data_IF_104775815217
#
_entry.id   IF_104775815217
#
_cell.length_a   1.000
_cell.length_b   1.000
_cell.length_c   1.000
_cell.angle_alpha   90.00
_cell.angle_beta   90.00
_cell.angle_gamma   90.00
#
_symmetry.space_group_name_H-M   'P 1'
#
loop_
_entity.id
_entity.type
_entity.pdbx_description
1 polymer ?
#
# COMPACT_ATOMS: atom_id res chain seq x y z
N UNK A 1 -3.67 0.43 -20.39
CA UNK A 1 -3.92 -0.87 -20.26
C UNK A 1 -5.56 -1.07 -20.66
N UNK A 2 -6.22 -1.92 -21.03
CA UNK A 2 -7.75 -2.30 -20.83
C UNK A 2 -8.55 -3.09 -20.01
N UNK A 3 -7.50 -2.98 -18.16
CA UNK A 3 -7.60 -4.00 -17.67
C UNK A 3 -8.46 -2.69 -15.99
N UNK A 4 -9.60 -2.78 -15.80
CA UNK A 4 -10.60 -2.35 -14.76
C UNK A 4 -10.68 -2.64 -14.22
N UNK A 5 -10.55 -2.26 -12.57
CA UNK A 5 -10.67 -2.63 -11.00
C UNK A 5 -11.77 -2.76 -10.67
N UNK A 6 -12.71 -3.28 -9.82
CA UNK A 6 -14.15 -3.06 -9.28
C UNK A 6 -13.93 -2.48 -8.44
N UNK A 7 -13.07 -2.45 -7.38
CA UNK A 7 -12.67 -2.64 -6.18
C UNK A 7 -11.36 -2.12 -6.12
N UNK A 8 -10.49 -0.93 -5.31
CA UNK A 8 -9.13 -0.22 -5.23
C UNK A 8 -9.52 -0.57 -3.53
N UNK A 9 -7.99 -0.78 -3.23
CA UNK A 9 -7.33 -0.98 -1.77
C UNK A 9 -5.87 -0.07 -1.98
N UNK A 10 -6.29 0.69 -1.08
CA UNK A 10 -5.26 1.35 -0.52
C UNK A 10 -3.97 0.91 0.73
N UNK A 11 -2.80 1.37 0.75
CA UNK A 11 -1.90 0.28 1.60
C UNK A 11 -1.22 1.91 2.36
N UNK A 12 -2.46 1.61 3.58
CA UNK A 12 -2.00 2.52 4.56
C UNK A 12 -0.95 2.64 5.28
N UNK A 13 -0.14 3.90 5.16
CA UNK A 13 -1.00 5.03 5.13
C UNK A 13 -0.33 5.59 3.86
N UNK A 14 0.66 5.47 3.22
CA UNK A 14 1.54 6.34 2.12
C UNK A 14 0.48 6.00 0.63
N UNK A 15 -0.29 4.94 0.71
CA UNK A 15 -1.29 4.09 -0.67
C UNK A 15 -2.18 5.21 -0.34
N UNK A 16 -2.81 5.24 0.58
CA UNK A 16 -4.35 5.65 0.79
C UNK A 16 -4.35 7.18 -0.46
N UNK A 17 -3.69 7.86 -0.66
CA UNK A 17 -3.78 9.10 -1.43
C UNK A 17 -3.05 8.98 -2.97
N UNK A 18 -2.74 7.93 -3.22
CA UNK A 18 -2.59 8.09 -4.70
C UNK A 18 -3.90 6.80 -4.85
N UNK A 19 -4.13 5.61 -3.82
CA UNK A 19 -5.35 5.13 -4.16
C UNK A 19 -6.57 5.93 -4.30
N UNK A 20 -6.77 7.62 -3.72
CA UNK A 20 -8.03 8.32 -3.97
C UNK A 20 -8.02 8.60 -5.14
N UNK A 21 -6.54 8.91 -5.25
CA UNK A 21 -6.21 9.83 -6.79
C UNK A 21 -6.78 9.07 -7.66
N UNK A 22 -6.35 7.20 -7.50
CA UNK A 22 -6.86 6.92 -8.80
C UNK A 22 -7.94 6.27 -9.15
N UNK A 23 -8.71 6.49 -7.86
CA UNK A 23 -10.52 6.22 -7.86
C UNK A 23 -10.68 7.55 -8.43
N UNK A 24 -10.33 8.55 -7.84
CA UNK A 24 -11.29 9.52 -9.09
C UNK A 24 -11.14 9.66 -10.68
N UNK A 25 -9.51 9.25 -11.05
CA UNK A 25 -9.05 9.45 -12.43
C UNK A 25 -10.14 8.23 -12.98
N UNK A 26 -10.23 7.19 -12.72
CA UNK A 26 -10.95 6.10 -13.26
C UNK A 26 -12.34 5.60 -12.98
N UNK A 27 -12.68 6.62 -12.23
CA UNK A 27 -13.99 6.51 -11.65
C UNK A 27 -14.59 5.70 -10.94
N UNK A 28 -13.94 4.81 -9.82
CA UNK A 28 -13.79 3.63 -9.29
C UNK A 28 -14.11 4.48 -7.43
N UNK A 29 -15.28 4.19 -7.35
CA UNK A 29 -15.57 4.75 -5.90
C UNK A 29 -15.43 3.66 -4.98
N UNK A 30 -15.58 2.47 -5.07
CA UNK A 30 -15.32 1.07 -4.45
C UNK A 30 -14.39 1.27 -3.29
N UNK A 31 -13.92 1.61 -2.17
CA UNK A 31 -12.40 1.54 -1.80
C UNK A 31 -12.35 1.03 -0.53
N UNK A 32 -11.08 0.25 -0.16
CA UNK A 32 -10.94 -0.21 1.18
C UNK A 32 -9.26 -0.28 1.37
N UNK A 33 -9.09 0.09 2.48
CA UNK A 33 -8.02 0.22 3.28
C UNK A 33 -7.22 -1.09 4.08
N UNK A 34 -6.16 -1.32 3.69
CA UNK A 34 -5.58 -2.21 4.56
C UNK A 34 -4.39 -1.74 5.17
N UNK A 35 -3.91 -1.57 6.26
CA UNK A 35 -3.12 -1.28 7.27
C UNK A 35 -2.06 -2.55 7.97
N UNK A 36 -0.46 -2.53 7.63
CA UNK A 36 0.25 -3.82 7.40
C UNK A 36 1.49 -2.97 8.61
N UNK A 37 1.95 -3.35 9.58
CA UNK A 37 2.69 -3.49 10.20
C UNK A 37 3.85 -4.44 10.22
N UNK A 38 5.41 -4.14 9.68
CA UNK A 38 5.89 -5.48 10.39
C UNK A 38 6.73 -5.26 11.53
N UNK A 39 6.79 -6.28 12.73
CA UNK A 39 6.81 -5.71 14.12
C UNK A 39 8.21 -6.71 13.85
N UNK A 40 9.31 -5.77 14.52
CA UNK A 40 10.50 -6.32 15.08
C UNK A 40 10.38 -6.49 16.54
N UNK A 41 10.52 -7.16 17.04
CA UNK A 41 11.11 -7.24 18.76
C UNK A 41 12.76 -7.34 19.18
N UNK A 42 12.92 -6.56 20.32
CA UNK A 42 14.21 -6.52 20.69
C UNK A 42 14.50 -7.41 20.50
N UNK A 43 15.88 -7.45 19.78
CA UNK A 43 16.68 -8.74 20.19
C UNK A 43 16.27 -10.34 19.02
N UNK A 44 15.02 -10.19 18.74
CA UNK A 44 14.90 -10.99 17.67
C UNK A 44 15.10 -10.40 16.02
N UNK A 45 15.17 -11.43 14.92
CA UNK A 45 16.07 -11.19 13.68
C UNK A 45 14.52 -11.34 12.71
N UNK A 46 13.53 -11.65 13.45
CA UNK A 46 12.22 -12.38 12.64
C UNK A 46 11.43 -10.97 12.82
N UNK A 47 10.94 -10.46 11.49
CA UNK A 47 9.89 -9.76 11.07
C UNK A 47 8.43 -10.02 11.07
N UNK A 48 7.70 -10.41 11.85
CA UNK A 48 6.38 -10.69 11.68
C UNK A 48 5.40 -9.90 11.16
N UNK A 49 4.27 -10.00 10.37
CA UNK A 49 3.43 -8.62 9.73
C UNK A 49 2.66 -8.73 10.43
N UNK A 50 1.89 -7.47 11.16
CA UNK A 50 0.80 -7.24 11.95
C UNK A 50 -0.21 -6.28 11.11
N UNK A 51 -1.82 -7.24 10.77
CA UNK A 51 -2.91 -6.13 9.57
C UNK A 51 -3.37 -5.54 11.43
N UNK A 52 -3.12 -3.84 11.19
CA UNK A 52 -4.03 -3.10 11.88
C UNK A 52 -5.37 -3.36 12.01
N UNK A 53 -6.15 -3.15 12.85
CA UNK A 53 -7.82 -2.74 12.83
C UNK A 53 -7.97 -1.47 12.60
N UNK A 54 -9.00 -1.02 11.64
CA UNK A 54 -10.07 -1.94 11.17
C UNK A 54 -9.36 -2.85 9.92
N UNK A 55 -9.65 -3.76 10.06
CA UNK A 55 -9.17 -4.85 9.01
C UNK A 55 -10.40 -4.57 7.83
N UNK A 56 -9.47 -4.61 6.24
CA UNK A 56 -10.54 -4.78 5.25
C UNK A 56 -11.39 -5.90 5.00
N UNK A 57 -12.60 -5.79 5.05
CA UNK A 57 -13.74 -6.82 4.83
C UNK A 57 -13.30 -7.50 3.36
N UNK A 58 -12.77 -8.63 4.04
CA UNK A 58 -12.12 -9.65 2.45
C UNK A 58 -13.77 -10.35 2.06
N UNK A 59 -14.44 -10.63 2.50
CA UNK A 59 -15.89 -10.90 2.07
C UNK A 59 -16.29 -10.56 0.80
N UNK A 60 -16.06 -9.15 1.17
CA UNK A 60 -16.56 -8.46 -0.13
C UNK A 60 -15.68 -8.22 -1.49
N UNK A 61 -14.51 -8.73 -0.80
CA UNK A 61 -14.22 -9.27 -2.68
C UNK A 61 -14.05 -10.21 -3.45
N UNK A 62 -15.16 -11.47 -2.77
CA UNK A 62 -15.41 -12.32 -4.06
C UNK A 62 -16.24 -11.65 -5.51
N UNK A 63 -15.33 -12.36 -6.05
CA UNK A 63 -15.85 -12.50 -7.31
C UNK A 63 -15.24 -10.86 -7.90
N UNK A 64 -14.48 -9.88 -7.32
CA UNK A 64 -13.88 -8.86 -8.15
C UNK A 64 -12.43 -8.96 -8.32
N UNK A 65 -12.30 -7.65 -8.69
CA UNK A 65 -11.12 -7.24 -9.79
C UNK A 65 -10.39 -6.03 -8.63
N UNK A 66 -9.73 -6.47 -8.20
CA UNK A 66 -8.87 -5.95 -7.23
C UNK A 66 -7.69 -4.61 -7.40
N UNK A 67 -7.77 -3.78 -7.30
CA UNK A 67 -5.91 -3.00 -7.39
C UNK A 67 -5.61 -2.46 -6.22
N UNK A 68 -5.00 -2.84 -5.56
CA UNK A 68 -3.80 -2.80 -4.39
C UNK A 68 -2.70 -1.76 -4.64
N UNK A 69 -3.13 -0.24 -4.32
CA UNK A 69 -2.19 0.71 -4.39
C UNK A 69 -1.26 1.21 -3.16
N UNK A 70 -0.18 1.32 -3.28
CA UNK A 70 0.92 1.56 -2.48
C UNK A 70 1.64 3.26 -2.61
N UNK A 71 2.57 3.54 -2.62
CA UNK A 71 3.23 4.78 -2.45
C UNK A 71 4.79 4.30 -3.46
N UNK A 72 5.08 3.80 -2.69
CA UNK A 72 6.77 2.52 -3.19
C UNK A 72 6.80 1.14 -2.93
N UNK A 73 7.10 0.01 -3.91
CA UNK A 73 7.86 -0.82 -3.49
C UNK A 73 9.12 -1.07 -3.17
N UNK A 74 9.51 -0.77 -1.90
CA UNK A 74 10.53 -0.45 -1.38
C UNK A 74 11.46 -2.05 -1.53
N UNK A 75 11.41 -2.97 -0.83
CA UNK A 75 11.36 -4.00 -0.27
C UNK A 75 10.27 -5.48 -0.86
N UNK A 76 9.30 -4.62 -1.14
CA UNK A 76 8.09 -5.40 -1.84
C UNK A 76 7.55 -6.38 -0.52
N UNK A 77 7.71 -6.79 0.40
CA UNK A 77 7.05 -7.37 1.31
C UNK A 77 5.76 -7.10 1.97
N UNK A 78 5.05 -5.74 2.05
CA UNK A 78 4.21 -5.23 2.00
C UNK A 78 3.50 -5.47 0.74
N UNK A 79 3.54 -5.18 -0.12
CA UNK A 79 2.97 -5.12 -1.16
C UNK A 79 2.65 -7.20 -1.76
N UNK A 80 3.92 -7.34 -1.72
CA UNK A 80 4.05 -9.06 -1.83
C UNK A 80 2.77 -9.91 -0.63
N UNK A 81 2.68 -9.54 0.61
CA UNK A 81 2.14 -10.12 1.72
C UNK A 81 0.39 -9.65 1.01
N UNK A 82 0.05 -8.25 1.10
CA UNK A 82 -1.23 -8.06 0.90
C UNK A 82 -2.07 -8.48 -0.43
N UNK A 83 -0.64 -8.22 -1.75
CA UNK A 83 -1.17 -8.53 -2.89
C UNK A 83 -1.84 -10.50 -2.56
N UNK A 84 -1.25 -11.41 -1.94
CA UNK A 84 -1.36 -12.60 -1.41
C UNK A 84 -2.39 -12.86 -1.07
N UNK A 85 -2.95 -11.65 0.14
CA UNK A 85 -3.76 -12.04 0.99
C UNK A 85 -5.27 -11.96 0.35
N UNK A 86 -5.34 -11.09 -0.71
CA UNK A 86 -6.61 -11.12 -1.26
C UNK A 86 -6.68 -11.28 -2.41
N UNK A 87 -5.46 -11.90 -2.92
CA UNK A 87 -5.45 -13.47 -3.52
C UNK A 87 -6.45 -14.54 -3.38
N UNK A 88 -6.62 -14.54 -1.98
CA UNK A 88 -7.10 -15.62 -1.71
C UNK A 88 -8.62 -15.83 -1.25
N UNK A 89 -9.43 -14.15 -2.04
CA UNK A 89 -10.92 -14.22 -1.87
C UNK A 89 -11.23 -13.68 -3.19
N UNK A 90 -10.87 -12.45 -3.56
CA UNK A 90 -10.87 -11.71 -4.51
C UNK A 90 -10.83 -13.04 -5.84
N UNK A 91 -11.32 -12.19 -7.38
CA UNK A 91 -11.11 -12.84 -8.50
C UNK A 91 -9.88 -12.58 -9.07
N UNK A 92 -9.73 -11.59 -8.86
CA UNK A 92 -8.18 -10.92 -9.61
C UNK A 92 -7.88 -9.97 -9.03
N UNK A 93 -6.33 -10.07 -9.00
CA UNK A 93 -5.69 -8.55 -7.68
C UNK A 93 -4.84 -8.34 -8.55
N UNK A 94 -4.38 -6.87 -9.01
CA UNK A 94 -3.03 -6.08 -9.48
C UNK A 94 -2.66 -5.10 -8.60
N UNK A 95 -1.37 -4.83 -8.95
CA UNK A 95 -0.85 -4.06 -8.17
C UNK A 95 -0.34 -2.27 -8.66
N UNK A 96 -0.26 -1.41 -8.08
CA UNK A 96 0.26 -0.37 -9.08
C UNK A 96 1.31 0.26 -7.50
N UNK A 97 1.92 1.28 -7.60
CA UNK A 97 3.01 1.68 -6.80
C UNK A 97 3.24 2.99 -7.72
N UNK A 98 3.78 4.22 -7.06
CA UNK A 98 4.45 5.63 -8.22
C UNK A 98 5.60 5.47 -8.35
N UNK A 99 6.42 4.49 -7.37
CA UNK A 99 7.65 4.34 -7.41
C UNK A 99 7.82 2.57 -6.84
N UNK A 100 8.99 2.14 -7.92
CA UNK A 100 9.42 0.72 -7.53
C UNK A 100 10.99 0.80 -6.87
N UNK A 101 11.59 0.46 -6.20
CA UNK A 101 12.63 0.28 -6.12
C UNK A 101 13.27 -1.07 -6.54
N UNK A 102 14.98 -0.95 -7.05
CA UNK A 102 15.47 -2.02 -7.59
C UNK A 102 15.32 -3.43 -6.57
N UNK A 103 15.16 -2.87 -5.46
CA UNK A 103 15.79 -4.86 -4.45
C UNK A 103 14.34 -4.95 -4.25
N UNK A 104 13.29 -4.76 -4.68
CA UNK A 104 12.00 -5.28 -4.34
C UNK A 104 11.94 -6.67 -4.72
N UNK A 105 11.57 -7.68 -4.34
CA UNK A 105 11.02 -8.93 -4.00
C UNK A 105 9.87 -9.02 -4.55
N UNK A 106 8.80 -7.92 -4.76
CA UNK A 106 7.57 -8.17 -5.43
C UNK A 106 7.62 -6.89 -6.87
N UNK A 107 7.54 -7.46 -7.98
CA UNK A 107 7.02 -6.87 -8.94
C UNK A 107 5.67 -6.32 -9.30
N UNK A 108 5.52 -4.84 -9.23
CA UNK A 108 4.00 -4.29 -9.18
C UNK A 108 3.74 -4.25 -10.75
N UNK A 109 2.48 -4.76 -10.53
CA UNK A 109 1.84 -4.84 -12.63
C UNK A 109 2.04 -3.24 -12.74
N UNK A 110 1.92 -2.20 -12.25
CA UNK A 110 1.92 -0.90 -12.39
C UNK A 110 2.53 -0.27 -11.97
N UNK A 111 3.63 0.33 -12.66
CA UNK A 111 4.50 1.75 -11.41
C UNK A 111 4.94 3.13 -12.55
N UNK A 112 5.20 3.60 -11.71
CA UNK A 112 5.46 4.87 -12.44
C UNK A 112 7.12 5.20 -13.28
N UNK A 113 7.70 5.26 -12.03
CA UNK A 113 9.13 5.28 -11.94
C UNK A 113 9.69 4.19 -11.24
N UNK A 114 10.80 3.33 -11.92
CA UNK A 114 12.41 2.89 -10.83
C UNK A 114 12.85 3.90 -10.75
N UNK A 115 13.48 4.16 -9.30
CA UNK A 115 14.65 4.66 -8.92
C UNK A 115 15.10 4.05 -7.11
N UNK A 116 16.32 4.26 -7.47
CA UNK A 116 17.45 3.31 -6.07
C UNK A 116 17.54 4.80 -5.03
N UNK A 117 16.96 5.90 -5.46
CA UNK A 117 16.91 7.00 -4.72
C UNK A 117 15.91 7.41 -3.44
N UNK A 118 16.05 7.81 -2.40
CA UNK A 118 15.09 8.37 -1.48
C UNK A 118 14.20 9.17 -1.82
N UNK A 119 12.61 8.85 -1.66
CA UNK A 119 11.60 9.66 -2.26
C UNK A 119 11.24 11.12 -1.44
N UNK A 120 11.09 11.81 -1.36
CA UNK A 120 10.12 12.93 -0.37
C UNK A 120 9.02 13.05 -1.26
N UNK A 121 7.99 12.23 -0.59
CA UNK A 121 6.11 12.64 -0.78
C UNK A 121 5.78 14.01 -0.20
N UNK A 122 5.36 14.66 -0.81
CA UNK A 122 4.71 15.54 -0.57
C UNK A 122 3.45 15.56 1.03
N UNK A 123 3.26 14.09 0.89
CA UNK A 123 2.24 13.73 2.33
C UNK A 123 3.29 13.80 3.28
N UNK A 124 4.35 13.16 3.28
CA UNK A 124 5.29 12.43 4.54
C UNK A 124 6.51 13.12 4.73
N UNK A 125 6.90 14.31 3.80
CA UNK A 125 8.00 15.11 4.36
C UNK A 125 8.39 15.85 5.27
N UNK A 126 6.90 16.72 5.50
CA UNK A 126 6.75 17.32 7.12
C UNK A 126 7.49 16.75 8.30
N UNK A 127 7.62 17.20 9.41
CA UNK A 127 7.97 16.90 11.11
C UNK A 127 6.48 16.48 10.99
N UNK A 128 6.49 15.19 12.08
CA UNK A 128 5.27 14.77 12.96
C UNK A 128 5.33 16.19 13.77
N UNK A 129 3.71 16.85 13.84
CA UNK A 129 3.23 17.37 15.26
C UNK A 129 2.60 16.60 15.97
N UNK A 130 3.84 16.90 17.01
CA UNK A 130 3.21 15.97 18.69
C UNK A 130 2.01 16.44 19.19
N UNK A 131 1.64 16.14 20.26
CA UNK A 131 0.33 15.76 20.91
C UNK A 131 0.28 17.79 21.98
N UNK A 132 1.91 17.98 21.77
CA UNK A 132 1.67 19.30 22.57
C UNK A 132 1.69 20.06 21.85
N UNK A 133 1.94 20.13 20.33
CA UNK A 133 2.30 21.16 18.97
C UNK A 133 3.11 21.34 18.83
N UNK A 134 4.72 20.80 19.35
CA UNK A 134 5.79 20.58 18.48
C UNK A 134 5.92 19.65 17.42
N UNK A 135 7.52 19.91 17.04
CA UNK A 135 7.53 19.02 15.51
C UNK A 135 8.81 18.04 16.35
N UNK A 136 8.34 16.88 15.87
CA UNK A 136 9.34 15.70 15.33
C UNK A 136 9.84 15.18 14.45
N UNK A 137 11.36 14.85 14.23
CA UNK A 137 11.88 14.63 13.34
C UNK A 137 11.28 12.98 12.71
N UNK A 138 11.24 12.81 11.57
CA UNK A 138 10.86 11.59 11.00
C UNK A 138 10.00 10.69 11.82
N UNK A 139 9.25 10.39 10.89
CA UNK A 139 7.87 8.90 11.15
C UNK A 139 7.86 7.90 9.96
#
# INVERSE_FOLDING_TARGET
SGWFPDLIVGVARGGLIPAGAIGYAIGVKAMGAINVEFYTDIGQTLEEPIILSPQLDTDSLKGKKVLVVDDVADSGKTLDLVVNLLKETADEVRSAVIYTKPKTIFEPDFSWKKTDQWINFAWSVLPVITADGSFKEGS
#
